data_IF_575877607315
#
_entry.id   IF_575877607315
#
_cell.length_a   1.000
_cell.length_b   1.000
_cell.length_c   1.000
_cell.angle_alpha   90.00
_cell.angle_beta   90.00
_cell.angle_gamma   90.00
#
_symmetry.space_group_name_H-M   'P 1'
#
loop_
_entity.id
_entity.type
_entity.pdbx_description
1 polymer ?
#
# COMPACT_ATOMS: atom_id res chain seq x y z
N UNK A 1 -14.16 -15.55 35.30
CA UNK A 1 -13.93 -14.44 34.19
C UNK A 1 -14.44 -14.65 32.86
N UNK A 2 -15.62 -13.99 31.75
CA UNK A 2 -16.07 -14.62 30.72
C UNK A 2 -15.16 -14.13 29.87
N UNK A 3 -14.87 -14.56 28.71
CA UNK A 3 -13.83 -14.52 27.71
C UNK A 3 -14.24 -14.24 26.41
N UNK A 4 -13.42 -13.22 25.57
CA UNK A 4 -14.26 -12.96 24.29
C UNK A 4 -13.27 -12.79 23.21
N UNK A 5 -14.00 -13.08 21.87
CA UNK A 5 -13.48 -12.97 20.93
C UNK A 5 -12.52 -11.94 20.08
N UNK A 6 -11.53 -11.71 20.07
CA UNK A 6 -10.80 -10.83 19.66
C UNK A 6 -11.18 -10.10 18.51
N UNK A 7 -11.56 -10.60 17.77
CA UNK A 7 -12.52 -10.17 16.39
C UNK A 7 -14.07 -9.73 16.40
N UNK A 8 -15.01 -10.23 16.75
CA UNK A 8 -16.16 -10.66 16.62
C UNK A 8 -16.81 -9.93 18.21
N UNK A 9 -16.32 -10.03 19.21
CA UNK A 9 -16.50 -9.81 20.80
C UNK A 9 -17.39 -10.99 21.44
N UNK A 10 -17.55 -11.73 20.53
CA UNK A 10 -18.45 -13.04 20.78
C UNK A 10 -18.02 -14.11 22.18
N UNK A 11 -18.85 -14.28 23.16
CA UNK A 11 -18.24 -15.18 24.49
C UNK A 11 -17.46 -16.60 23.41
N UNK A 12 -16.21 -16.55 24.10
CA UNK A 12 -15.72 -17.52 24.05
C UNK A 12 -15.68 -19.10 24.56
N UNK A 13 -16.03 -20.36 24.55
CA UNK A 13 -16.07 -21.32 24.84
C UNK A 13 -14.93 -22.49 24.87
N UNK A 14 -14.60 -23.20 25.96
CA UNK A 14 -13.50 -24.41 25.43
C UNK A 14 -12.27 -23.99 25.99
N UNK A 15 -11.26 -24.27 25.28
CA UNK A 15 -9.82 -24.48 25.95
C UNK A 15 -9.16 -23.26 26.33
N UNK A 16 -8.54 -23.12 27.59
CA UNK A 16 -8.30 -21.66 28.35
C UNK A 16 -7.57 -20.71 27.66
N UNK A 17 -7.03 -21.22 26.53
CA UNK A 17 -5.98 -20.11 25.58
C UNK A 17 -6.56 -19.59 24.43
N UNK A 18 -8.16 -20.56 24.05
CA UNK A 18 -8.51 -19.69 22.63
C UNK A 18 -9.01 -18.46 23.03
N UNK A 19 -8.46 -17.62 21.76
CA UNK A 19 -8.24 -16.22 21.35
C UNK A 19 -9.41 -16.07 20.29
N UNK A 20 -10.40 -16.90 19.87
CA UNK A 20 -11.58 -16.71 19.03
C UNK A 20 -12.12 -17.53 18.54
N UNK A 21 -13.65 -17.20 18.34
CA UNK A 21 -14.83 -17.92 18.22
C UNK A 21 -14.26 -18.76 17.26
N UNK A 22 -13.93 -18.36 15.90
CA UNK A 22 -13.85 -18.98 14.86
C UNK A 22 -12.63 -19.24 13.88
N UNK A 23 -12.28 -19.94 13.20
CA UNK A 23 -11.61 -19.81 12.35
C UNK A 23 -11.53 -18.09 11.46
N UNK A 24 -12.88 -18.24 10.59
CA UNK A 24 -12.85 -16.76 9.68
C UNK A 24 -12.30 -15.77 10.92
N UNK A 25 -12.54 -15.42 12.51
CA UNK A 25 -12.14 -14.65 12.92
C UNK A 25 -10.82 -14.62 13.66
N UNK A 26 -10.28 -15.56 13.35
CA UNK A 26 -8.53 -15.42 13.65
C UNK A 26 -8.16 -14.74 12.02
N UNK A 27 -8.42 -15.48 11.09
CA UNK A 27 -8.14 -14.43 9.76
C UNK A 27 -8.56 -12.97 9.62
N UNK A 28 -9.97 -12.43 9.72
CA UNK A 28 -10.30 -11.42 9.71
C UNK A 28 -9.36 -10.32 11.24
N UNK A 29 -9.08 -10.77 12.42
CA UNK A 29 -8.56 -10.29 13.00
C UNK A 29 -7.22 -10.01 13.03
N UNK A 30 -5.93 -10.65 12.02
CA UNK A 30 -4.79 -10.69 11.62
C UNK A 30 -4.92 -10.00 10.28
N UNK A 31 -5.87 -10.11 9.32
CA UNK A 31 -5.86 -9.47 8.33
C UNK A 31 -5.91 -7.77 8.19
N UNK A 32 -7.06 -7.55 9.55
CA UNK A 32 -6.88 -6.02 9.74
C UNK A 32 -6.28 -5.19 9.91
N UNK A 33 -5.28 -5.78 11.05
CA UNK A 33 -4.11 -5.12 11.54
C UNK A 33 -2.83 -5.24 10.58
N UNK A 34 -3.03 -5.58 8.79
CA UNK A 34 -2.34 -5.44 7.84
C UNK A 34 -2.90 -4.73 7.04
N UNK A 35 -4.07 -3.86 6.72
CA UNK A 35 -4.96 -3.20 6.32
C UNK A 35 -4.52 -1.88 5.49
N UNK A 36 -3.64 -1.67 7.24
CA UNK A 36 -3.29 0.08 6.64
C UNK A 36 -1.74 0.06 6.24
N UNK A 37 -0.63 -0.93 6.60
CA UNK A 37 0.08 -1.20 5.58
C UNK A 37 0.22 -1.78 4.40
N UNK A 38 -0.59 -2.46 3.70
CA UNK A 38 -0.73 -2.61 2.68
C UNK A 38 -1.36 -1.67 1.69
N UNK A 39 -2.33 -0.53 2.11
CA UNK A 39 -2.55 0.04 1.97
C UNK A 39 -2.07 1.55 1.34
N UNK A 40 -1.12 1.51 2.69
CA UNK A 40 0.25 2.47 2.09
C UNK A 40 1.00 2.19 1.24
N UNK A 41 1.92 1.22 1.10
CA UNK A 41 2.51 0.17 0.33
C UNK A 41 1.93 -0.06 -1.45
N UNK A 42 0.53 -0.15 -1.09
CA UNK A 42 -0.40 0.06 -3.09
C UNK A 42 -0.80 1.68 -3.10
N UNK A 43 -0.22 2.70 -2.24
CA UNK A 43 -0.40 3.61 -2.75
C UNK A 43 1.02 4.54 -2.86
N UNK A 44 2.00 4.02 -2.28
CA UNK A 44 3.26 3.98 -3.17
C UNK A 44 3.34 3.05 -4.05
N UNK A 45 3.22 2.45 -4.61
CA UNK A 45 3.23 1.17 -5.91
C UNK A 45 2.37 1.83 -6.78
N UNK A 46 1.37 2.72 -6.52
CA UNK A 46 0.57 3.54 -7.68
C UNK A 46 1.22 4.69 -7.89
N UNK A 47 1.89 5.09 -6.94
CA UNK A 47 2.32 6.64 -7.61
C UNK A 47 3.84 6.28 -8.43
N UNK A 48 4.40 5.12 -7.99
CA UNK A 48 5.70 4.61 -8.64
C UNK A 48 5.59 4.58 -10.40
N UNK A 49 4.20 3.84 -10.29
CA UNK A 49 3.75 3.19 -11.62
C UNK A 49 3.37 4.90 -12.45
N UNK A 50 2.10 5.48 -12.00
CA UNK A 50 2.28 6.62 -12.31
C UNK A 50 3.62 7.66 -13.02
N UNK A 51 4.02 7.74 -12.02
CA UNK A 51 5.40 8.75 -12.24
C UNK A 51 6.17 7.53 -13.42
N UNK A 52 6.65 6.28 -13.47
CA UNK A 52 7.08 5.42 -14.96
C UNK A 52 6.27 5.69 -16.04
N UNK A 53 5.21 5.85 -15.91
CA UNK A 53 3.77 5.82 -17.26
C UNK A 53 3.90 7.44 -18.12
N UNK A 54 4.33 8.12 -16.72
CA UNK A 54 4.74 9.84 -17.12
C UNK A 54 5.72 9.96 -18.13
N UNK A 55 6.98 9.79 -17.69
CA UNK A 55 8.42 9.64 -17.90
C UNK A 55 8.40 8.54 -19.54
N UNK A 56 7.86 7.50 -19.43
CA UNK A 56 7.38 6.79 -20.77
C UNK A 56 6.77 7.40 -21.28
N UNK A 57 6.08 8.25 -21.51
CA UNK A 57 4.97 9.19 -22.67
C UNK A 57 5.89 10.13 -23.30
N UNK A 58 6.47 10.58 -22.63
CA UNK A 58 7.46 12.21 -22.99
C UNK A 58 8.87 11.06 -23.12
N UNK A 59 9.67 10.03 -23.16
CA UNK A 59 10.35 9.42 -23.74
C UNK A 59 10.22 8.86 -25.07
N UNK A 60 8.86 8.64 -25.16
CA UNK A 60 8.49 7.76 -26.21
C UNK A 60 8.37 8.87 -27.44
N UNK A 61 7.97 10.36 -26.77
CA UNK A 61 7.65 11.00 -27.43
C UNK A 61 8.72 11.83 -27.91
N UNK A 62 10.20 11.25 -27.90
CA UNK A 62 11.45 11.64 -28.03
C UNK A 62 11.62 13.57 -27.38
N UNK A 63 11.40 13.41 -26.28
CA UNK A 63 11.21 14.68 -25.79
C UNK A 63 12.05 15.00 -24.33
N UNK A 64 13.68 15.34 -24.50
CA UNK A 64 14.64 15.19 -24.05
C UNK A 64 14.40 15.83 -23.14
N UNK A 65 14.12 17.36 -23.00
CA UNK A 65 13.62 18.44 -22.33
C UNK A 65 12.60 18.37 -21.40
N UNK A 66 11.88 18.25 -20.25
CA UNK A 66 10.24 18.35 -19.90
C UNK A 66 10.25 19.16 -18.66
N UNK A 67 9.95 20.34 -18.48
CA UNK A 67 9.83 21.12 -17.42
C UNK A 67 8.93 20.70 -16.00
N UNK A 68 10.05 20.39 -15.23
CA UNK A 68 9.63 19.76 -13.76
C UNK A 68 7.63 20.33 -13.89
N UNK A 69 7.24 21.31 -13.49
CA UNK A 69 6.10 22.25 -13.39
C UNK A 69 5.10 21.17 -14.12
N UNK A 70 5.89 21.34 -15.54
CA UNK A 70 4.28 20.50 -16.09
C UNK A 70 4.18 18.76 -15.60
N UNK A 71 5.38 18.18 -15.70
CA UNK A 71 5.41 16.91 -15.14
C UNK A 71 4.60 16.81 -13.86
N UNK A 72 4.45 17.49 -12.84
CA UNK A 72 4.11 17.75 -11.65
C UNK A 72 2.61 17.92 -12.23
N UNK A 73 1.79 18.85 -13.01
CA UNK A 73 0.76 18.45 -13.37
C UNK A 73 0.03 17.59 -13.91
N UNK A 74 1.00 16.84 -14.57
CA UNK A 74 0.72 14.75 -15.00
C UNK A 74 0.65 14.28 -14.10
N UNK A 75 1.23 14.94 -12.47
CA UNK A 75 1.11 13.77 -11.59
C UNK A 75 2.10 13.36 -11.00
N UNK A 76 3.29 13.87 -11.50
CA UNK A 76 4.24 13.24 -11.40
C UNK A 76 4.50 13.64 -10.16
N UNK A 77 5.22 12.68 -9.32
CA UNK A 77 5.86 13.35 -7.68
C UNK A 77 7.07 12.63 -7.67
N UNK A 78 8.37 14.02 -7.46
CA UNK A 78 9.64 13.91 -7.30
C UNK A 78 10.19 12.51 -5.68
N UNK A 79 9.64 12.29 -4.69
CA UNK A 79 9.47 12.11 -3.91
C UNK A 79 9.34 9.80 -3.90
N UNK A 80 8.59 9.95 -5.09
CA UNK A 80 8.54 8.60 -5.46
C UNK A 80 9.20 8.01 -6.75
N UNK A 81 10.69 7.96 -6.70
CA UNK A 81 11.27 6.89 -7.59
C UNK A 81 12.31 5.73 -7.04
N UNK A 82 12.44 4.94 -8.06
CA UNK A 82 13.51 4.03 -7.54
C UNK A 82 14.59 3.63 -8.01
N UNK A 83 15.06 4.61 -9.42
CA UNK A 83 16.64 4.83 -9.94
C UNK A 83 16.94 6.45 -10.00
N UNK A 84 18.34 6.88 -9.52
CA UNK A 84 18.45 7.71 -10.21
C UNK A 84 19.56 8.19 -11.42
N UNK A 85 19.39 8.22 -12.21
CA UNK A 85 20.66 8.38 -13.41
C UNK A 85 21.07 9.96 -13.35
N UNK A 86 22.28 10.38 -12.92
CA UNK A 86 23.06 11.42 -13.11
C UNK A 86 23.80 11.35 -14.14
N UNK A 87 24.17 12.00 -15.54
CA UNK A 87 24.17 12.08 -16.73
C UNK A 87 26.14 12.51 -15.74
N UNK A 88 27.24 11.91 -16.17
CA UNK A 88 28.75 11.96 -16.28
C UNK A 88 29.11 12.89 -17.51
#
# INVERSE_FOLDING_TARGET
>A
MERFCLDCGSKITGRADRKFCSDACRINYHNSRRKHDEYFVRLINKQLKRNRDILEKHYRAKRIYVPVNQLHLEGFREKYHTHTATNG
#
